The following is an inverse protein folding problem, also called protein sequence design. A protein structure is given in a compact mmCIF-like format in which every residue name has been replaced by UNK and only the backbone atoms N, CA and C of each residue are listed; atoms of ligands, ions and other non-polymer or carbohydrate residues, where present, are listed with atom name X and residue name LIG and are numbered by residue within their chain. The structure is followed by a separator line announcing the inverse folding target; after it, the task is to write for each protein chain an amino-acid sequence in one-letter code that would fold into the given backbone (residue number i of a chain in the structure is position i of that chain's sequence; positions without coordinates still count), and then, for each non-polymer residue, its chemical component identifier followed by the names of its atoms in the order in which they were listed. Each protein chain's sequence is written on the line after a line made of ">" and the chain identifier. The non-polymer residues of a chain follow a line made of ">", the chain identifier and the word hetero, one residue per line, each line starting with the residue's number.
data_IF_925152725402
#
_entry.id   IF_925152725402
#
_cell.length_a   1.000
_cell.length_b   1.000
_cell.length_c   1.000
_cell.angle_alpha   90.00
_cell.angle_beta   90.00
_cell.angle_gamma   90.00
#
_symmetry.space_group_name_H-M   'P 1'
#
loop_
_entity.id
_entity.type
_entity.pdbx_description
1 polymer ?
#
# COMPACT_ATOMS: atom_id res chain seq x y z
N UNK A 1 -5.18 5.32 13.64
CA UNK A 1 -3.60 5.15 13.19
C UNK A 1 -3.34 5.40 11.44
N UNK A 2 -4.54 5.14 10.66
CA UNK A 2 -4.35 4.96 9.25
C UNK A 2 -4.24 6.62 8.58
N UNK A 3 -5.19 7.21 9.42
CA UNK A 3 -4.81 8.60 9.18
C UNK A 3 -3.52 9.49 9.58
N UNK A 4 -2.76 8.79 10.70
CA UNK A 4 -1.28 9.27 9.96
C UNK A 4 -0.44 8.99 9.12
N UNK A 5 -0.69 7.83 8.21
CA UNK A 5 -0.22 7.18 7.46
C UNK A 5 -0.58 8.17 6.36
N UNK A 6 -1.87 8.52 6.10
CA UNK A 6 -2.26 9.60 5.22
C UNK A 6 -1.49 10.74 5.05
N UNK A 7 -1.15 11.43 6.55
CA UNK A 7 -0.77 12.88 6.63
C UNK A 7 0.67 12.35 6.04
N UNK A 8 1.09 11.55 7.32
CA UNK A 8 3.18 10.88 6.72
C UNK A 8 3.13 11.11 5.26
N UNK A 9 2.43 10.60 4.84
CA UNK A 9 2.62 10.34 2.88
C UNK A 9 2.46 11.98 2.62
N UNK A 10 1.14 12.59 2.71
CA UNK A 10 1.59 14.10 1.94
C UNK A 10 2.79 15.06 2.60
N UNK A 11 2.54 14.72 3.97
CA UNK A 11 4.59 15.81 4.58
C UNK A 11 5.66 15.45 3.60
N UNK A 12 5.42 13.71 3.56
CA UNK A 12 7.07 13.34 3.17
C UNK A 12 6.81 13.51 1.33
N UNK A 13 5.81 13.56 0.84
CA UNK A 13 5.64 14.04 -0.77
C UNK A 13 5.86 15.49 -0.76
N UNK A 14 5.51 16.43 -0.10
CA UNK A 14 5.67 18.39 0.10
C UNK A 14 7.05 18.51 0.70
N UNK A 15 7.68 17.42 0.84
CA UNK A 15 9.17 17.69 1.47
C UNK A 15 10.52 17.24 0.11
N UNK A 16 9.61 17.35 -1.22
CA UNK A 16 10.29 16.71 -2.29
C UNK A 16 10.66 14.92 -2.16
N UNK A 17 10.36 14.16 -1.40
CA UNK A 17 10.47 12.80 -1.20
C UNK A 17 9.48 12.57 -2.35
N UNK A 18 10.37 10.84 -3.82
CA UNK A 18 9.46 11.00 -5.01
C UNK A 18 8.93 10.06 -4.46
N UNK A 19 7.66 9.60 -5.01
CA UNK A 19 6.29 8.93 -4.85
C UNK A 19 6.43 7.82 -4.70
N UNK A 20 7.74 7.07 -5.17
CA UNK A 20 8.07 5.66 -5.46
C UNK A 20 8.58 5.44 -4.07
N UNK A 21 9.70 6.30 -3.85
CA UNK A 21 10.17 5.95 -2.02
C UNK A 21 9.16 6.10 -1.06
N UNK A 22 8.39 6.90 -0.89
CA UNK A 22 7.14 7.09 -0.05
C UNK A 22 6.18 5.40 -0.37
N UNK A 23 6.20 5.10 -1.40
CA UNK A 23 5.46 3.72 -1.40
C UNK A 23 6.23 2.12 -1.36
N UNK A 24 7.17 2.22 -1.42
CA UNK A 24 8.48 1.39 -1.14
C UNK A 24 8.47 1.03 0.14
N UNK A 25 8.97 2.53 0.88
CA UNK A 25 9.40 2.60 2.00
C UNK A 25 8.21 2.35 2.78
N UNK A 26 7.28 2.44 2.49
CA UNK A 26 5.46 2.02 3.38
C UNK A 26 5.75 0.32 3.05
N UNK A 27 6.05 -0.18 1.52
CA UNK A 27 5.60 -1.53 1.55
C UNK A 27 6.05 -2.49 1.80
N UNK A 28 7.86 -2.15 2.32
CA UNK A 28 8.62 -3.24 3.03
C UNK A 28 8.62 -3.15 4.28
N UNK A 29 8.41 -2.32 5.35
CA UNK A 29 8.29 -2.61 6.48
C UNK A 29 6.91 -2.81 6.52
N UNK A 30 5.53 -3.10 6.08
CA UNK A 30 4.83 -3.52 6.04
C UNK A 30 4.57 -5.09 5.57
N UNK A 31 5.29 -5.54 4.67
CA UNK A 31 5.96 -6.97 4.41
C UNK A 31 6.22 -7.33 5.55
N UNK A 32 7.60 -6.74 6.30
CA UNK A 32 8.36 -7.30 7.41
C UNK A 32 6.99 -7.65 8.93
N UNK A 33 6.36 -6.45 8.95
CA UNK A 33 5.36 -6.85 10.14
C UNK A 33 4.06 -7.76 9.69
N UNK A 34 4.05 -7.79 8.34
CA UNK A 34 2.85 -9.03 8.39
C UNK A 34 3.13 -10.18 8.72
N UNK A 35 4.55 -10.72 8.17
CA UNK A 35 5.41 -11.86 8.25
C UNK A 35 5.52 -12.02 10.15
N UNK A 36 5.96 -11.13 10.56
CA UNK A 36 5.67 -11.10 11.81
C UNK A 36 4.64 -11.55 12.69
N UNK A 37 3.28 -10.82 12.24
CA UNK A 37 2.29 -10.62 12.84
C UNK A 37 1.31 -12.56 12.83
N UNK A 38 1.92 -13.36 11.55
CA UNK A 38 1.31 -14.38 11.23
C UNK A 38 2.18 -15.36 11.34
N UNK A 39 3.60 -15.10 11.57
CA UNK A 39 4.87 -16.46 11.89
C UNK A 39 4.11 -16.94 13.59
N UNK A 40 4.47 -18.25 14.19
CA UNK A 40 4.30 -18.63 14.76
C UNK A 40 5.63 -18.32 15.84
N UNK A 41 5.39 -18.41 17.21
CA UNK A 41 6.10 -18.16 18.03
C UNK A 41 6.74 -16.72 18.79
N UNK A 42 5.46 -15.99 18.25
CA UNK A 42 6.43 -14.29 18.42
C UNK A 42 5.61 -14.20 19.33
N UNK A 43 6.04 -13.33 20.60
CA UNK A 43 5.25 -12.95 21.79
C UNK A 43 4.08 -11.85 21.00
N UNK A 44 3.05 -12.11 21.92
CA UNK A 44 1.67 -11.42 21.97
C UNK A 44 1.74 -9.99 21.81
N UNK A 45 2.30 -9.52 22.61
CA UNK A 45 2.78 -7.95 22.73
C UNK A 45 3.65 -7.54 21.51
N UNK A 46 4.85 -7.90 21.24
CA UNK A 46 5.56 -7.81 19.37
C UNK A 46 4.22 -8.01 18.63
N UNK A 47 3.41 -8.79 18.73
CA UNK A 47 2.61 -8.85 17.60
C UNK A 47 1.43 -8.08 17.25
N UNK A 48 1.00 -7.71 18.59
CA UNK A 48 0.07 -6.00 19.04
C UNK A 48 1.22 -4.83 18.29
N UNK A 49 2.39 -4.63 18.68
CA UNK A 49 3.19 -3.75 18.59
C UNK A 49 3.34 -3.37 16.67
N UNK A 50 3.61 -5.10 15.78
CA UNK A 50 3.74 -4.67 14.47
C UNK A 50 2.22 -4.52 13.89
N UNK A 51 1.08 -5.46 14.34
CA UNK A 51 -0.18 -5.05 13.93
C UNK A 51 -0.41 -3.34 14.14
N UNK A 52 0.04 -2.44 14.95
CA UNK A 52 -0.12 -1.21 15.14
C UNK A 52 0.69 -0.19 14.48
N UNK A 53 2.02 -1.23 14.00
CA UNK A 53 2.93 -0.51 12.89
C UNK A 53 1.94 -0.76 11.64
N UNK A 54 1.88 -2.21 11.01
CA UNK A 54 1.18 -1.85 10.08
C UNK A 54 -0.10 -1.37 9.80
N UNK A 55 -0.88 -0.74 10.86
CA UNK A 55 -2.01 -0.30 10.44
C UNK A 55 -1.70 0.94 10.29
N UNK A 56 -0.42 1.74 10.71
CA UNK A 56 -0.26 3.16 10.82
C UNK A 56 0.15 3.45 9.53
N UNK A 57 0.88 2.45 9.14
CA UNK A 57 1.83 2.18 7.58
C UNK A 57 0.07 2.32 6.53
N UNK A 58 -0.57 1.45 6.54
CA UNK A 58 -1.69 0.95 5.52
C UNK A 58 -1.97 2.36 5.14
N UNK A 59 -2.17 3.67 5.87
CA UNK A 59 -2.81 5.18 4.87
C UNK A 59 -1.28 5.02 3.97
N UNK A 60 -0.06 5.14 4.37
CA UNK A 60 0.94 5.89 3.58
C UNK A 60 0.30 5.46 1.65
N UNK A 61 0.47 4.23 1.53
CA UNK A 61 0.07 4.09 -0.21
C UNK A 61 -1.13 5.05 -0.59
N UNK A 62 -2.27 4.86 0.05
CA UNK A 62 -3.55 5.52 -0.39
C UNK A 62 -3.09 7.03 -0.29
N UNK A 63 -2.56 7.99 0.79
CA UNK A 63 -2.50 8.95 0.86
C UNK A 63 -1.22 9.56 -0.45
N UNK A 64 -0.30 8.45 -0.89
CA UNK A 64 0.39 8.88 -2.11
C UNK A 64 -0.47 8.44 -3.20
N UNK A 65 -1.48 7.71 -3.14
CA UNK A 65 -1.60 7.95 -4.54
C UNK A 65 -2.71 9.23 -4.63
N UNK A 66 -3.66 9.38 -4.23
CA UNK A 66 -4.62 10.62 -4.24
C UNK A 66 -3.93 11.85 -4.09
N UNK A 67 -2.59 11.91 -3.55
CA UNK A 67 -2.19 13.44 -4.06
C UNK A 67 -1.25 13.33 -5.44
N UNK A 68 -1.22 12.46 -5.91
CA UNK A 68 -0.95 12.13 -7.23
C UNK A 68 -1.84 12.61 -8.23
N UNK A 69 -3.60 12.64 -7.92
CA UNK A 69 -4.17 12.76 -8.78
C UNK A 69 -4.18 13.73 -9.87
N UNK A 70 -4.17 15.39 -8.94
CA UNK A 70 -4.42 16.12 -9.60
C UNK A 70 -3.07 16.45 -10.58
N UNK A 71 -1.97 16.10 -10.45
CA UNK A 71 -0.75 15.89 -11.55
C UNK A 71 -1.20 15.18 -12.29
N UNK A 72 -2.01 13.95 -12.52
CA UNK A 72 -1.62 13.31 -13.10
C UNK A 72 -2.95 12.69 -14.17
N UNK A 73 -3.78 13.39 -13.75
CA UNK A 73 -5.17 13.84 -14.47
C UNK A 73 -4.81 14.12 -15.83
N UNK A 74 -5.47 13.52 -16.59
CA UNK A 74 -5.57 14.70 -18.06
C UNK A 74 -5.82 15.73 -18.48
N UNK A 75 -6.59 16.04 -17.48
CA UNK A 75 -7.18 17.36 -17.99
C UNK A 75 -7.48 17.87 -15.76
N UNK A 76 -8.25 18.98 -15.62
CA UNK A 76 -8.61 19.24 -14.23
C UNK A 76 -9.83 18.37 -13.94
N UNK A 77 -10.61 18.60 -14.85
CA UNK A 77 -12.22 18.18 -15.05
C UNK A 77 -12.69 16.39 -14.49
N UNK A 78 -11.61 15.85 -14.84
CA UNK A 78 -11.67 14.54 -14.66
C UNK A 78 -10.66 14.48 -13.68
N UNK A 79 -10.25 14.55 -12.49
CA UNK A 79 -9.64 14.49 -10.79
C UNK A 79 -10.70 13.75 -10.45
N UNK A 80 -11.79 14.53 -10.43
CA UNK A 80 -13.22 13.68 -9.81
C UNK A 80 -13.34 12.06 -10.21
N UNK A 81 -13.28 12.30 -11.67
CA UNK A 81 -14.02 10.44 -12.39
C UNK A 81 -12.32 9.84 -11.83
N UNK A 82 -11.23 10.47 -11.79
CA UNK A 82 -9.63 9.53 -11.08
C UNK A 82 -9.98 9.17 -10.08
N UNK A 83 -10.52 10.03 -9.32
CA UNK A 83 -10.52 9.77 -7.90
C UNK A 83 -11.79 8.85 -7.48
N UNK A 84 -12.76 8.66 -7.88
CA UNK A 84 -13.53 7.69 -8.33
C UNK A 84 -13.37 6.26 -8.75
N UNK A 85 -12.67 5.80 -9.98
CA UNK A 85 -11.74 5.07 -10.38
C UNK A 85 -11.32 4.57 -8.95
N UNK A 86 -10.51 5.09 -8.39
CA UNK A 86 -8.96 4.98 -7.59
C UNK A 86 -9.61 4.04 -5.97
N UNK A 87 -11.00 5.08 -6.04
CA UNK A 87 -11.68 4.26 -4.93
C UNK A 87 -12.49 3.09 -5.25
N UNK A 88 -13.12 2.79 -6.13
CA UNK A 88 -13.95 1.64 -6.62
C UNK A 88 -13.09 0.46 -6.82
N UNK A 89 -11.55 0.85 -7.16
CA UNK A 89 -10.67 -0.42 -7.41
C UNK A 89 -9.83 -0.46 -5.49
N UNK A 90 -10.07 0.52 -4.56
CA UNK A 90 -10.49 0.08 -3.77
C UNK A 90 -10.79 -0.89 -2.95
N UNK A 91 -12.44 -0.43 -3.43
CA UNK A 91 -13.61 -1.02 -2.44
C UNK A 91 -13.64 -2.49 -3.16
N UNK A 92 -13.09 -2.88 -4.68
CA UNK A 92 -13.02 -3.77 -4.67
C UNK A 92 -12.16 -4.89 -4.20
N UNK A 93 -10.77 -4.29 -4.15
CA UNK A 93 -9.56 -5.25 -3.14
C UNK A 93 -10.78 -5.68 -2.16
N UNK A 94 -10.88 -4.78 -1.23
CA UNK A 94 -11.39 -4.84 0.18
C UNK A 94 -12.87 -6.02 -0.27
N UNK A 95 -13.83 -5.87 -0.85
CA UNK A 95 -14.91 -6.99 -1.13
C UNK A 95 -14.26 -8.21 -1.27
N UNK A 96 -13.11 -8.43 -1.77
CA UNK A 96 -12.57 -9.73 -2.51
C UNK A 96 -11.40 -10.20 -1.81
N UNK A 97 -11.04 -9.51 -1.59
CA UNK A 97 -9.67 -9.67 -0.30
C UNK A 97 -9.91 -10.10 0.88
N UNK A 98 -10.97 -10.04 1.78
CA UNK A 98 -11.19 -10.95 3.20
C UNK A 98 -11.67 -12.51 2.30
N UNK A 99 -12.47 -12.73 1.32
CA UNK A 99 -13.13 -14.15 1.05
C UNK A 99 -12.02 -14.71 0.50
N UNK A 100 -11.37 -14.26 0.03
CA UNK A 100 -9.96 -15.39 -0.24
C UNK A 100 -8.69 -15.45 0.29
N UNK A 101 -9.12 -14.59 1.01
CA UNK A 101 -7.79 -14.70 2.28
C UNK A 101 -8.23 -15.51 3.18
N UNK A 102 -9.52 -15.82 3.80
CA UNK A 102 -10.27 -16.35 4.99
C UNK A 102 -10.44 -18.10 4.31
N UNK A 103 -10.52 -18.07 2.77
CA UNK A 103 -10.78 -19.44 2.17
C UNK A 103 -8.99 -19.92 1.92
N UNK A 104 -8.20 -19.18 1.69
CA UNK A 104 -6.54 -19.38 1.66
C UNK A 104 -5.96 -19.94 3.52
N UNK A 105 -6.52 -19.31 4.41
CA UNK A 105 -6.19 -19.49 5.82
C UNK A 105 -6.77 -20.64 6.45
N UNK A 106 -7.91 -20.93 5.79
CA UNK A 106 -8.99 -22.14 5.88
C UNK A 106 -8.52 -23.81 5.31
N UNK A 107 -7.68 -23.27 4.52
CA UNK A 107 -6.80 -24.79 3.68
C UNK A 107 -5.78 -24.46 4.28
N UNK A 108 -4.78 -23.88 4.37
CA UNK A 108 -3.37 -23.47 4.93
C UNK A 108 -2.81 -23.27 5.88
N UNK A 109 -4.06 -22.91 6.48
CA UNK A 109 -3.56 -21.67 7.82
C UNK A 109 -3.11 -20.82 7.44
N UNK A 110 -2.59 -19.52 8.92
CA UNK A 110 -1.58 -18.35 8.93
C UNK A 110 -0.83 -17.86 8.28
N UNK A 111 0.43 -18.48 8.04
CA UNK A 111 1.39 -18.34 7.21
C UNK A 111 0.84 -17.72 5.93
N UNK A 112 -0.08 -18.16 5.58
CA UNK A 112 -0.53 -18.23 3.63
C UNK A 112 -0.70 -16.81 3.81
N UNK A 113 -1.25 -15.91 4.96
CA UNK A 113 -2.08 -14.53 5.24
C UNK A 113 -1.12 -13.92 4.86
N UNK A 114 0.33 -13.93 5.66
CA UNK A 114 1.36 -13.61 5.67
C UNK A 114 2.35 -13.43 3.52
N UNK A 115 2.03 -14.73 3.51
CA UNK A 115 2.71 -14.76 2.19
C UNK A 115 1.67 -14.09 1.11
N UNK A 116 0.38 -13.95 1.21
CA UNK A 116 -0.74 -13.92 0.46
C UNK A 116 -0.23 -11.64 0.43
N UNK A 117 -0.14 -11.24 1.88
CA UNK A 117 0.09 -9.94 1.92
C UNK A 117 1.13 -9.33 1.48
N UNK A 118 2.66 -9.90 1.38
CA UNK A 118 3.48 -9.99 1.14
C UNK A 118 3.80 -10.00 -0.72
N UNK A 119 3.21 -10.67 -0.94
CA UNK A 119 2.95 -10.64 -2.47
C UNK A 119 2.03 -9.46 -3.24
N UNK A 120 1.03 -8.71 -2.25
CA UNK A 120 0.12 -8.30 -2.93
C UNK A 120 0.86 -7.27 -2.77
N UNK A 121 1.96 -6.70 -1.47
CA UNK A 121 3.11 -5.31 -1.07
C UNK A 121 3.52 -5.66 -2.15
N UNK A 122 4.59 -6.61 -2.59
CA UNK A 122 5.53 -6.75 -4.25
C UNK A 122 4.79 -6.00 -4.82
N UNK A 123 3.43 -6.73 -5.19
CA UNK A 123 2.78 -5.50 -7.11
C UNK A 123 2.47 -4.48 -6.50
N UNK A 124 2.67 -3.74 -5.44
CA UNK A 124 2.01 -2.41 -5.15
C UNK A 124 3.59 -2.10 -5.16
N UNK A 125 4.76 -2.85 -4.40
CA UNK A 125 5.83 -1.56 -4.87
C UNK A 125 6.40 -1.88 -6.48
N UNK A 126 6.66 -3.22 -7.05
CA UNK A 126 7.12 -3.46 -8.20
C UNK A 126 5.90 -2.13 -9.28
N UNK A 127 5.25 -2.10 -9.47
CA UNK A 127 3.83 -0.89 -9.87
C UNK A 127 4.53 0.09 -9.90
N UNK A 128 4.84 0.82 -8.33
CA UNK A 128 5.66 1.67 -8.18
C UNK A 128 6.90 2.10 -8.98
N UNK A 129 7.47 1.58 -8.84
CA UNK A 129 8.96 1.34 -9.29
C UNK A 129 9.17 1.11 -11.14
N UNK A 130 8.32 0.27 -11.46
CA UNK A 130 7.90 0.56 -13.10
C UNK A 130 7.00 1.93 -13.62
N UNK A 131 6.41 2.55 -13.35
CA UNK A 131 6.02 3.37 -13.54
C UNK A 131 6.88 4.75 -13.30
N UNK A 132 7.32 5.02 -12.08
CA UNK A 132 8.50 5.84 -11.94
C UNK A 132 9.98 5.66 -13.28
N UNK A 133 10.19 4.56 -13.38
CA UNK A 133 10.97 4.06 -14.29
C UNK A 133 10.32 4.68 -15.66
N UNK A 134 9.34 4.34 -16.32
CA UNK A 134 8.49 5.08 -17.77
C UNK A 134 8.32 6.04 -17.44
N UNK A 135 8.12 7.07 -16.31
CA UNK A 135 7.97 8.31 -16.22
C UNK A 135 9.19 8.69 -16.77
N UNK A 136 10.71 8.32 -15.57
CA UNK A 136 11.94 8.91 -16.48
C UNK A 136 12.50 8.78 -18.04
N UNK A 137 11.61 7.45 -18.42
CA UNK A 137 12.76 7.65 -19.91
C UNK A 137 11.56 8.60 -20.69
N UNK A 138 10.41 9.43 -20.39
CA UNK A 138 9.44 9.86 -21.16
C UNK A 138 10.30 11.70 -20.95
N UNK A 139 10.59 12.25 -20.17
CA UNK A 139 11.82 12.79 -20.00
C UNK A 139 13.07 12.96 -20.27
N UNK A 140 13.78 12.34 -20.87
CA UNK A 140 14.78 12.10 -21.51
C UNK A 140 14.87 11.24 -22.78
N UNK A 141 13.47 11.40 -23.35
CA UNK A 141 13.24 11.50 -25.25
C UNK A 141 12.97 12.54 -25.40
#
# INVERSE_FOLDING_TARGET
>A
LNVGGNLLAGSLLQRGIPRVAVIVGAAVPMAFCAAGIFVDGVPDLLRLLLALVYSGLIGVVPGALFTALPVHSPRPELVGASTGLLMQGSNFGGLIGPPITGAMVASSGWPTAAWLTSVALGVVAGSAVFLHWREKRKVAA
#
